data_IF_354169718747
#
_entry.id   IF_354169718747
#
_cell.length_a   1.000
_cell.length_b   1.000
_cell.length_c   1.000
_cell.angle_alpha   90.00
_cell.angle_beta   90.00
_cell.angle_gamma   90.00
#
_symmetry.space_group_name_H-M   'P 1'
#
loop_
_entity.id
_entity.type
_entity.pdbx_description
1 polymer ?
#
# COMPACT_ATOMS: atom_id res chain seq x y z
N UNK A 1 -10.50 -7.59 31.80
CA UNK A 1 -11.06 -7.36 30.91
C UNK A 1 -9.84 -5.81 31.20
N UNK A 2 -8.48 -5.29 30.35
CA UNK A 2 -7.98 -4.35 29.77
C UNK A 2 -8.81 -3.34 29.53
N UNK A 3 -9.65 -2.07 29.95
CA UNK A 3 -10.01 -1.00 29.44
C UNK A 3 -8.74 -0.42 28.66
N UNK A 4 -8.77 -1.11 27.41
CA UNK A 4 -7.85 -0.17 26.19
C UNK A 4 -8.69 1.23 25.81
N UNK A 5 -7.62 1.79 25.91
CA UNK A 5 -8.22 3.50 25.81
C UNK A 5 -8.58 3.65 24.03
N UNK A 6 -9.34 4.13 23.72
CA UNK A 6 -10.05 4.43 22.70
C UNK A 6 -8.63 5.08 22.14
N UNK A 7 -8.63 6.33 22.54
CA UNK A 7 -7.00 6.87 22.06
C UNK A 7 -5.49 5.94 21.68
N UNK A 8 -5.70 4.77 22.08
CA UNK A 8 -4.37 4.08 22.14
C UNK A 8 -4.80 3.56 20.60
N UNK A 9 -5.94 2.66 20.33
CA UNK A 9 -6.53 2.21 19.09
C UNK A 9 -6.65 3.17 17.89
N UNK A 10 -6.70 4.45 18.04
CA UNK A 10 -6.59 5.67 17.24
C UNK A 10 -5.45 5.80 16.48
N UNK A 11 -4.49 6.35 17.70
CA UNK A 11 -3.34 6.46 17.55
C UNK A 11 -2.23 5.09 16.50
N UNK A 12 -2.70 4.18 16.57
CA UNK A 12 -1.92 2.56 16.19
C UNK A 12 -2.41 3.06 14.82
N UNK A 13 -3.71 3.02 14.93
CA UNK A 13 -4.82 3.61 12.98
C UNK A 13 -4.02 4.64 12.58
N UNK A 14 -3.94 6.07 13.08
CA UNK A 14 -3.41 7.08 12.53
C UNK A 14 -1.92 6.37 12.10
N UNK A 15 -1.00 5.86 12.62
CA UNK A 15 0.42 5.56 12.49
C UNK A 15 0.57 4.91 11.01
N UNK A 16 -0.80 3.52 10.91
CA UNK A 16 -0.84 2.72 9.51
C UNK A 16 -1.16 3.72 8.74
N UNK A 17 -2.44 4.41 8.97
CA UNK A 17 -3.17 5.69 7.95
C UNK A 17 -1.58 6.01 7.20
N UNK A 18 -0.90 7.00 8.26
CA UNK A 18 0.45 7.72 7.89
C UNK A 18 1.32 6.87 6.93
N UNK A 19 1.78 5.42 7.39
CA UNK A 19 2.05 4.43 6.48
C UNK A 19 1.84 4.21 5.29
N UNK A 20 0.60 4.08 5.08
CA UNK A 20 -0.47 3.95 3.45
C UNK A 20 0.13 5.05 2.85
N UNK A 21 -0.20 6.33 3.33
CA UNK A 21 -0.28 7.97 2.87
C UNK A 21 1.67 7.88 2.13
N UNK A 22 2.45 7.34 2.85
CA UNK A 22 3.85 7.53 2.41
C UNK A 22 4.54 6.56 1.81
N UNK A 23 3.30 5.42 1.34
CA UNK A 23 3.47 4.37 0.23
C UNK A 23 3.20 4.84 -1.13
N UNK A 24 1.40 5.20 -0.69
CA UNK A 24 1.05 6.16 -2.15
C UNK A 24 2.09 7.36 -2.47
N UNK A 25 2.97 8.00 -1.63
CA UNK A 25 3.44 8.89 -1.97
C UNK A 25 4.53 8.42 -3.22
N UNK A 26 5.30 6.97 -2.57
CA UNK A 26 6.42 6.34 -3.11
C UNK A 26 6.15 6.08 -4.43
N UNK A 27 4.95 5.58 -4.66
CA UNK A 27 4.54 4.94 -5.88
C UNK A 27 3.80 6.23 -6.86
N UNK A 28 3.20 7.47 -6.10
CA UNK A 28 2.92 8.28 -6.97
C UNK A 28 4.49 9.69 -7.60
N UNK A 29 5.72 9.20 -6.66
CA UNK A 29 7.18 9.64 -6.92
C UNK A 29 7.87 9.04 -7.74
N UNK A 30 7.49 7.79 -8.46
CA UNK A 30 8.00 6.29 -8.87
C UNK A 30 9.18 6.08 -8.02
N UNK A 31 9.21 6.22 -6.88
CA UNK A 31 10.55 5.57 -6.16
C UNK A 31 10.14 4.00 -6.03
N UNK A 32 10.21 3.37 -7.01
CA UNK A 32 9.43 1.85 -6.77
C UNK A 32 10.27 1.24 -6.10
N UNK A 33 11.94 1.32 -6.41
CA UNK A 33 12.76 0.76 -5.17
C UNK A 33 12.43 0.76 -3.83
N UNK A 34 11.60 1.38 -3.09
CA UNK A 34 11.25 1.49 -1.89
C UNK A 34 9.76 1.00 -1.45
N UNK A 35 9.44 -0.04 -2.17
CA UNK A 35 8.02 -0.04 -1.99
C UNK A 35 8.00 -1.21 -1.18
N UNK A 36 9.29 -2.50 -2.02
CA UNK A 36 9.35 -3.63 -0.88
C UNK A 36 9.22 -3.48 0.57
N UNK A 37 9.98 -2.73 1.54
CA UNK A 37 10.52 -2.24 2.75
C UNK A 37 9.36 -1.92 2.98
N UNK A 38 8.55 -0.40 2.97
CA UNK A 38 7.49 0.37 2.82
C UNK A 38 6.54 -0.52 3.27
N UNK A 39 6.11 -1.33 2.48
CA UNK A 39 5.17 -2.04 2.51
C UNK A 39 5.10 -3.35 3.43
N UNK A 40 6.62 -4.09 3.42
CA UNK A 40 6.50 -4.94 4.68
C UNK A 40 6.10 -4.24 6.12
N UNK A 41 7.09 -3.20 6.26
CA UNK A 41 6.27 -2.17 7.51
C UNK A 41 5.12 -2.39 7.70
N UNK A 42 4.39 -1.51 6.39
CA UNK A 42 2.81 -1.35 6.65
C UNK A 42 2.31 -2.95 7.07
N UNK A 43 2.54 -3.82 6.74
CA UNK A 43 1.88 -5.47 7.13
C UNK A 43 2.05 -6.05 7.97
N UNK A 44 3.71 -5.35 8.88
CA UNK A 44 3.59 -5.63 10.19
C UNK A 44 2.81 -4.88 11.29
N UNK A 45 2.63 -3.86 10.89
CA UNK A 45 1.63 -2.86 11.52
C UNK A 45 0.01 -3.50 11.38
N UNK A 46 -0.03 -3.36 10.40
CA UNK A 46 -1.29 -4.21 10.59
C UNK A 46 -1.55 -5.52 10.92
N UNK A 47 -0.55 -6.23 11.03
CA UNK A 47 -0.85 -7.64 11.50
C UNK A 47 -0.85 -7.43 13.42
N UNK A 48 0.02 -6.50 13.53
CA UNK A 48 -0.18 -6.09 14.94
C UNK A 48 -1.64 -5.25 15.49
N UNK A 49 -1.94 -4.76 14.66
CA UNK A 49 -2.97 -3.89 15.22
C UNK A 49 -3.84 -5.32 15.15
N UNK A 50 -4.27 -6.21 14.26
CA UNK A 50 -4.93 -7.23 14.49
C UNK A 50 -4.87 -8.25 15.58
N UNK A 51 -3.83 -8.15 16.38
CA UNK A 51 -2.99 -9.02 17.33
C UNK A 51 -3.90 -8.30 18.96
N UNK A 52 -3.61 -7.00 18.55
CA UNK A 52 -3.49 -5.91 19.73
C UNK A 52 -5.10 -5.70 19.98
N UNK A 53 -5.79 -5.28 19.18
CA UNK A 53 -6.66 -5.00 19.40
C UNK A 53 -8.59 -6.14 18.67
N UNK A 54 -9.51 -6.68 19.73
CA UNK A 54 -10.68 -7.09 19.35
C UNK A 54 -11.40 -6.20 17.86
N UNK A 55 -12.21 -7.27 17.05
CA UNK A 55 -13.22 -6.59 16.21
C UNK A 55 -14.17 -5.53 16.85
N UNK A 56 -14.53 -5.59 17.95
CA UNK A 56 -15.34 -4.92 18.96
C UNK A 56 -14.79 -3.74 19.20
N UNK A 57 -13.49 -3.44 19.90
CA UNK A 57 -12.75 -2.62 19.72
C UNK A 57 -12.30 -1.81 18.24
N UNK A 58 -12.33 -2.75 17.63
CA UNK A 58 -11.60 -1.94 15.95
C UNK A 58 -12.92 -0.76 15.20
N UNK A 59 -13.83 -1.84 15.72
CA UNK A 59 -15.61 -1.43 15.60
C UNK A 59 -15.70 0.01 16.23
N UNK A 60 -15.34 0.72 17.28
CA UNK A 60 -14.87 1.82 17.98
C UNK A 60 -14.74 2.89 17.03
N UNK A 61 -13.67 2.55 16.01
CA UNK A 61 -12.81 3.31 15.24
C UNK A 61 -13.14 3.21 14.05
N UNK A 62 -14.32 2.97 13.82
CA UNK A 62 -14.92 2.38 12.15
C UNK A 62 -15.09 3.81 10.88
N UNK A 63 -15.01 4.51 11.46
CA UNK A 63 -14.62 6.02 10.32
C UNK A 63 -13.30 5.41 10.13
N UNK A 64 -12.63 6.00 10.61
CA UNK A 64 -10.98 5.72 10.46
C UNK A 64 -10.25 4.77 10.11
N UNK A 65 -11.02 3.50 10.56
CA UNK A 65 -10.95 2.10 9.33
C UNK A 65 -10.88 2.09 8.43
N UNK A 66 -12.68 2.85 7.69
CA UNK A 66 -13.49 2.75 6.50
C UNK A 66 -12.02 3.31 6.13
N UNK A 67 -11.85 4.94 6.59
CA UNK A 67 -10.45 5.28 5.78
C UNK A 67 -8.73 5.01 5.02
N UNK A 68 -8.59 3.93 6.68
CA UNK A 68 -7.62 3.63 5.77
C UNK A 68 -7.78 1.97 5.23
N UNK A 69 -9.04 1.63 4.62
CA UNK A 69 -9.36 0.63 3.70
C UNK A 69 -9.38 1.81 2.25
N UNK A 70 -9.68 2.37 2.37
CA UNK A 70 -10.32 3.40 1.16
C UNK A 70 -8.74 3.53 0.46
N UNK A 71 -7.59 4.06 1.30
CA UNK A 71 -6.27 4.54 1.33
C UNK A 71 -5.81 3.52 0.44
N UNK A 72 -6.18 2.07 0.96
CA UNK A 72 -5.25 0.65 0.94
C UNK A 72 -5.67 0.65 -0.59
N UNK A 73 -7.52 0.74 -1.10
CA UNK A 73 -7.56 0.24 -2.12
C UNK A 73 -7.09 1.18 -3.40
N UNK A 74 -7.19 2.63 -3.03
CA UNK A 74 -6.62 3.46 -4.04
C UNK A 74 -5.16 2.75 -4.54
N UNK A 75 -4.01 2.88 -3.41
CA UNK A 75 -2.90 2.35 -3.62
C UNK A 75 -2.70 1.11 -4.31
N UNK A 76 -3.95 0.34 -4.14
CA UNK A 76 -3.38 -1.28 -4.84
C UNK A 76 -4.00 -0.77 -6.69
N UNK A 77 -5.34 -0.05 -6.35
CA UNK A 77 -5.07 0.06 -8.08
C UNK A 77 -4.37 1.02 -8.86
N UNK A 78 -3.62 1.90 -8.08
CA UNK A 78 -2.25 2.61 -8.40
C UNK A 78 -1.00 1.94 -9.05
N UNK A 79 -0.73 1.12 -7.88
CA UNK A 79 -0.06 -0.19 -8.86
C UNK A 79 -0.33 -1.02 -9.53
N UNK A 80 -1.57 -1.72 -9.73
CA UNK A 80 -2.22 -2.46 -10.66
C UNK A 80 -1.77 -1.79 -12.57
N UNK A 81 -2.01 -0.56 -12.42
CA UNK A 81 -1.54 0.12 -13.23
C UNK A 81 -0.94 0.60 -13.80
N UNK A 82 0.17 0.96 -12.55
CA UNK A 82 1.54 0.95 -13.48
C UNK A 82 2.44 -0.22 -13.59
N UNK A 83 2.19 -1.25 -13.11
CA UNK A 83 2.62 -2.88 -13.49
C UNK A 83 2.11 -3.05 -15.10
N UNK A 84 0.43 -2.82 -15.45
CA UNK A 84 -0.13 -2.66 -16.73
C UNK A 84 0.54 -1.99 -17.89
N UNK A 85 1.30 -0.77 -17.12
CA UNK A 85 1.69 0.19 -18.10
C UNK A 85 3.14 -0.37 -18.16
N UNK A 86 3.92 -0.74 -17.39
CA UNK A 86 5.34 -1.26 -17.30
C UNK A 86 5.14 -2.41 -18.38
N UNK A 87 4.19 -3.61 -18.23
CA UNK A 87 4.12 -4.47 -19.12
C UNK A 87 4.12 -4.45 -20.63
N UNK A 88 3.26 -3.01 -21.02
CA UNK A 88 2.91 -2.78 -21.84
C UNK A 88 4.09 -2.35 -22.94
N UNK A 89 5.17 -1.75 -22.10
CA UNK A 89 6.14 -0.83 -22.45
C UNK A 89 7.23 -2.01 -22.52
N UNK A 90 7.41 -3.13 -21.58
CA UNK A 90 8.91 -4.30 -21.83
C UNK A 90 8.31 -4.62 -23.31
N UNK A 91 6.94 -4.83 -23.86
CA UNK A 91 6.53 -5.57 -24.68
C UNK A 91 7.27 -4.92 -25.89
N UNK A 92 6.63 -3.39 -26.26
CA UNK A 92 7.26 -2.69 -27.11
C UNK A 92 8.47 -2.03 -27.43
N UNK A 93 9.37 -2.53 -26.07
CA UNK A 93 11.01 -2.25 -26.05
C UNK A 93 11.67 -3.87 -27.00
N UNK A 94 10.63 -5.40 -26.46
CA UNK A 94 10.94 -6.42 -27.00
C UNK A 94 11.01 -6.54 -28.65
N UNK A 95 9.64 -5.71 -28.74
CA UNK A 95 9.48 -5.77 -30.58
C UNK A 95 9.93 -4.99 -31.14
N UNK A 96 10.44 -3.40 -30.68
CA UNK A 96 11.60 -2.50 -31.40
C UNK A 96 13.05 -3.39 -31.82
N UNK A 97 13.44 -3.94 -30.33
CA UNK A 97 15.01 -5.10 -30.66
C UNK A 97 14.69 -5.87 -31.21
N UNK A 98 13.93 -6.51 -31.74
CA UNK A 98 13.77 -7.34 -32.47
C UNK A 98 14.20 -7.13 -33.96
N UNK A 99 12.82 -5.60 -34.14
CA UNK A 99 13.02 -5.00 -35.56
C UNK A 99 14.64 -4.79 -35.80
N UNK A 100 15.38 -3.88 -34.84
CA UNK A 100 16.46 -3.33 -35.08
C UNK A 100 17.68 -4.53 -35.39
N UNK A 101 17.46 -6.30 -35.08
CA UNK A 101 18.36 -7.01 -35.07
C UNK A 101 17.76 -7.61 -36.65
N UNK A 102 16.83 -7.45 -37.40
CA UNK A 102 16.66 -7.98 -38.42
C UNK A 102 16.73 -6.95 -39.70
N UNK A 103 17.21 -6.00 -39.53
CA UNK A 103 18.20 -4.89 -40.42
C UNK A 103 19.52 -4.26 -39.64
N UNK A 104 20.29 -5.26 -38.94
CA UNK A 104 21.66 -5.77 -39.19
C UNK A 104 22.31 -7.02 -39.94
#
# INVERSE_FOLDING_TARGET
>A
MENIDISEIEKDLDFIILKTKQLLTVVTDEQYHKIETKELVRKQLINQFFLEYSPEQIAMVGEKFEYLIALSTELTQLCEEIFSQTKQDILKIKQTSKIKKAYR
#
